data_IF_931084917617
#
_entry.id   IF_931084917617
#
_cell.length_a   1.000
_cell.length_b   1.000
_cell.length_c   1.000
_cell.angle_alpha   90.00
_cell.angle_beta   90.00
_cell.angle_gamma   90.00
#
_symmetry.space_group_name_H-M   'P 1'
#
loop_
_entity.id
_entity.type
_entity.pdbx_description
1 polymer ?
#
# COMPACT_ATOMS: atom_id res chain seq x y z
N UNK A 1 -1.93 -14.37 3.75
CA UNK A 1 -1.68 -13.88 2.35
C UNK A 1 -1.31 -12.49 2.45
N UNK A 2 -2.24 -11.97 2.25
CA UNK A 2 -2.21 -9.97 1.97
C UNK A 2 -1.76 -9.62 2.39
N UNK A 3 -1.14 -9.63 3.99
CA UNK A 3 -0.05 -9.14 4.69
C UNK A 3 1.38 -9.49 4.10
N UNK A 4 1.81 -10.37 4.41
CA UNK A 4 2.86 -11.12 3.61
C UNK A 4 3.42 -10.77 2.12
N UNK A 5 2.64 -10.55 1.65
CA UNK A 5 2.86 -10.54 0.12
C UNK A 5 3.04 -9.03 0.08
N UNK A 6 2.03 -8.12 0.83
CA UNK A 6 2.51 -6.63 0.77
C UNK A 6 3.82 -6.37 1.51
N UNK A 7 4.15 -7.01 2.79
CA UNK A 7 5.96 -6.66 2.97
C UNK A 7 6.61 -7.13 2.20
N UNK A 8 6.62 -8.18 1.97
CA UNK A 8 7.53 -8.69 0.89
C UNK A 8 7.65 -7.45 -0.33
N UNK A 9 6.80 -7.47 -0.89
CA UNK A 9 7.05 -6.33 -1.93
C UNK A 9 7.55 -5.35 -1.37
N UNK A 10 7.17 -4.23 -0.68
CA UNK A 10 7.58 -3.57 0.21
C UNK A 10 9.26 -2.75 0.95
N UNK A 11 9.53 -4.70 1.14
CA UNK A 11 10.65 -4.89 0.90
C UNK A 11 11.85 -5.04 0.24
N UNK A 12 11.45 -5.06 -0.96
CA UNK A 12 12.13 -5.80 -2.12
C UNK A 12 12.25 -5.37 -3.48
N UNK A 13 10.61 -4.51 -3.54
CA UNK A 13 10.89 -3.96 -5.07
C UNK A 13 10.95 -2.24 -4.52
N UNK A 14 11.37 -1.81 -5.64
CA UNK A 14 11.63 -0.02 -5.49
C UNK A 14 9.73 0.43 -5.38
N UNK A 15 9.96 1.24 -4.75
CA UNK A 15 8.54 2.24 -4.23
C UNK A 15 8.03 2.55 -5.39
N UNK A 16 8.85 2.89 -6.30
CA UNK A 16 7.97 3.28 -8.18
C UNK A 16 7.10 2.54 -8.33
N UNK A 17 7.71 0.97 -8.31
CA UNK A 17 6.86 -0.12 -9.04
C UNK A 17 6.02 -0.72 -8.59
N UNK A 18 5.54 -0.64 -7.39
CA UNK A 18 4.39 -1.29 -6.91
C UNK A 18 2.87 -0.25 -6.85
N UNK A 19 1.83 -1.37 -7.25
CA UNK A 19 0.54 -0.51 -7.33
C UNK A 19 0.12 -1.30 -6.30
N UNK A 20 -0.38 -0.76 -5.04
CA UNK A 20 -1.20 -1.41 -3.61
C UNK A 20 -2.26 -2.49 -3.93
N UNK A 21 -2.89 -2.08 -4.40
CA UNK A 21 -4.10 -2.74 -4.75
C UNK A 21 -5.33 -2.47 -5.75
N UNK A 22 -5.85 -2.98 -6.28
CA UNK A 22 -7.40 -2.70 -7.28
C UNK A 22 -8.21 -3.75 -6.28
N UNK A 23 -9.58 -3.00 -6.68
CA UNK A 23 -10.83 -3.89 -6.23
C UNK A 23 -11.38 -5.17 -7.22
N UNK A 24 -11.07 -5.27 -8.18
CA UNK A 24 -11.28 -6.17 -8.92
C UNK A 24 -13.40 -6.81 -8.42
N UNK A 25 -13.46 -5.60 -8.46
CA UNK A 25 -15.34 -5.17 -7.92
C UNK A 25 -15.85 -5.12 -9.30
N UNK A 26 -16.94 -5.63 -8.96
CA UNK A 26 -18.12 -5.99 -10.33
C UNK A 26 -19.23 -5.20 -10.35
N UNK A 27 -19.19 -4.81 -8.77
CA UNK A 27 -20.34 -3.83 -8.04
C UNK A 27 -19.53 -2.72 -7.21
N UNK A 28 -19.86 -1.46 -6.99
CA UNK A 28 -19.31 -0.46 -6.65
C UNK A 28 -19.45 -0.71 -5.08
N UNK A 29 -20.09 -1.18 -4.37
CA UNK A 29 -20.33 -1.51 -3.11
C UNK A 29 -19.32 -2.43 -2.46
N UNK A 30 -18.58 -3.21 -3.47
CA UNK A 30 -17.42 -3.90 -2.96
C UNK A 30 -16.23 -3.20 -2.67
N UNK A 31 -16.21 -2.06 -3.54
CA UNK A 31 -14.94 -0.83 -3.56
C UNK A 31 -14.27 -0.89 -2.04
N UNK A 32 -15.37 -0.61 -1.30
CA UNK A 32 -15.18 0.03 0.02
C UNK A 32 -14.76 -1.12 1.04
N UNK A 33 -15.56 -2.06 1.33
CA UNK A 33 -14.74 -2.96 2.06
C UNK A 33 -13.65 -4.12 1.81
N UNK A 34 -13.36 -3.99 0.71
CA UNK A 34 -11.68 -4.72 -0.25
C UNK A 34 -10.70 -3.67 0.00
N UNK A 35 -11.07 -2.34 -0.05
CA UNK A 35 -10.03 -1.33 -0.11
C UNK A 35 -9.84 -0.71 1.57
N UNK A 36 -10.94 -1.28 2.34
CA UNK A 36 -10.21 -0.70 3.47
C UNK A 36 -9.25 -2.04 4.50
N UNK A 37 -10.23 -3.54 4.00
CA UNK A 37 -9.16 -4.77 3.92
C UNK A 37 -8.19 -4.33 3.96
N UNK A 38 -7.34 -4.16 2.84
CA UNK A 38 -6.22 -3.49 2.45
C UNK A 38 -5.47 -2.74 2.84
N UNK A 39 -5.88 -1.44 3.11
CA UNK A 39 -5.65 0.00 4.24
C UNK A 39 -4.95 -0.79 5.18
N UNK A 40 -5.87 -1.45 6.17
CA UNK A 40 -5.33 -2.40 7.10
C UNK A 40 -3.97 -2.98 7.24
N UNK A 41 -4.11 -3.75 6.21
CA UNK A 41 -2.67 -4.57 5.95
C UNK A 41 -1.94 -3.71 5.82
N UNK A 42 -1.93 -2.65 4.84
CA UNK A 42 -0.87 -1.66 4.85
C UNK A 42 -0.35 -0.82 5.64
N UNK A 43 -1.30 -0.69 6.66
CA UNK A 43 -1.00 0.31 7.81
C UNK A 43 -0.22 -0.60 8.71
N UNK A 44 -0.18 -2.05 9.08
CA UNK A 44 0.30 -2.66 9.83
C UNK A 44 2.18 -2.90 9.01
N UNK A 45 1.73 -3.43 8.43
CA UNK A 45 3.24 -3.40 7.82
C UNK A 45 3.95 -2.04 7.38
N UNK A 46 3.18 -1.18 7.37
CA UNK A 46 4.10 0.35 7.36
C UNK A 46 4.49 0.63 8.96
N UNK A 47 3.70 0.18 9.57
CA UNK A 47 3.81 0.64 11.16
C UNK A 47 5.20 0.07 11.75
N UNK A 48 4.92 -1.58 11.53
CA UNK A 48 5.96 -2.67 11.75
C UNK A 48 7.10 -2.78 11.04
N UNK A 49 7.19 -2.94 9.81
CA UNK A 49 8.87 -2.68 8.99
C UNK A 49 9.43 -1.57 8.88
N UNK A 50 8.25 -0.37 8.85
CA UNK A 50 9.13 0.76 8.26
C UNK A 50 8.88 1.87 10.07
N UNK A 51 7.89 1.61 10.26
CA UNK A 51 8.17 2.95 11.26
C UNK A 51 8.71 2.38 13.03
N UNK A 52 8.74 0.88 13.33
CA UNK A 52 8.81 0.38 14.44
C UNK A 52 10.86 -0.07 14.33
N UNK A 53 10.40 -1.08 12.57
CA UNK A 53 12.31 -1.26 12.45
C UNK A 53 12.89 -0.44 12.10
N UNK A 54 12.76 0.17 11.27
CA UNK A 54 13.27 1.31 10.04
C UNK A 54 13.59 2.47 10.97
N UNK A 55 12.51 3.02 11.91
CA UNK A 55 12.62 4.05 12.45
C UNK A 55 12.32 5.51 11.92
N UNK A 56 11.42 4.86 11.02
CA UNK A 56 10.48 6.02 9.80
C UNK A 56 9.84 6.75 10.76
N UNK A 57 9.40 7.96 10.39
CA UNK A 57 8.76 9.14 10.73
C UNK A 57 7.22 8.51 10.42
N UNK A 58 6.16 8.73 10.96
CA UNK A 58 4.65 8.19 10.74
C UNK A 58 4.06 8.84 9.38
N UNK A 59 5.11 10.53 9.28
CA UNK A 59 4.34 11.11 8.11
C UNK A 59 5.56 10.83 6.83
N UNK A 60 6.69 9.82 6.90
CA UNK A 60 7.13 9.44 6.11
C UNK A 60 6.68 7.86 5.71
N UNK A 61 6.02 6.95 6.43
CA UNK A 61 5.43 5.41 6.09
C UNK A 61 4.37 6.31 5.67
N UNK A 62 3.70 7.28 5.76
CA UNK A 62 2.11 7.84 5.26
C UNK A 62 2.29 8.24 3.63
N UNK A 63 3.34 8.88 3.73
CA UNK A 63 4.14 9.14 2.11
C UNK A 63 4.25 8.13 0.95
N UNK A 64 4.91 7.17 1.72
CA UNK A 64 4.98 5.53 1.14
C UNK A 64 3.38 5.26 0.83
N UNK A 65 2.26 5.27 1.85
CA UNK A 65 0.97 4.66 1.40
C UNK A 65 0.83 5.21 0.77
N UNK A 66 0.82 6.66 0.32
CA UNK A 66 -0.24 7.31 -0.73
C UNK A 66 0.92 7.09 -2.21
N UNK A 67 1.95 7.17 -2.21
CA UNK A 67 2.64 6.89 -3.37
C UNK A 67 2.25 4.93 -3.59
N UNK A 68 1.90 4.57 -2.88
CA UNK A 68 1.89 2.93 -3.57
C UNK A 68 0.09 2.81 -4.05
N UNK A 69 -0.25 4.03 -2.73
CA UNK A 69 -2.35 3.38 -3.18
C UNK A 69 -2.42 4.57 -4.51
N UNK A 70 -1.81 5.14 -4.69
CA UNK A 70 -2.01 6.65 -5.63
C UNK A 70 -0.91 7.24 -6.28
N UNK A 71 0.21 7.67 -5.93
CA UNK A 71 1.15 8.35 -6.75
C UNK A 71 1.73 7.32 -7.95
N UNK A 72 1.97 6.15 -7.81
CA UNK A 72 2.30 4.78 -8.69
C UNK A 72 1.21 4.87 -9.97
N UNK A 73 0.04 4.77 -9.51
CA UNK A 73 -1.14 4.81 -10.21
C UNK A 73 -1.10 6.11 -11.14
N UNK A 74 -1.15 7.14 -10.83
CA UNK A 74 -0.66 8.54 -11.78
C UNK A 74 0.09 8.49 -12.80
N UNK A 75 1.41 8.09 -12.21
CA UNK A 75 2.64 7.97 -12.85
C UNK A 75 3.26 6.45 -13.81
N UNK A 76 2.73 5.50 -13.55
CA UNK A 76 2.33 4.67 -14.52
C UNK A 76 1.41 4.23 -15.05
N UNK A 77 0.13 4.94 -15.00
CA UNK A 77 -0.36 4.88 -16.42
C UNK A 77 -0.74 6.48 -17.20
N UNK A 78 0.14 7.57 -16.43
CA UNK A 78 -0.19 8.28 -16.97
C UNK A 78 -1.27 9.69 -17.33
N UNK A 79 -1.79 9.43 -15.47
CA UNK A 79 -3.20 10.09 -15.61
C UNK A 79 -2.59 11.74 -14.65
#
# INVERSE_FOLDING_TARGET
FIETDTRSRLEAVPESKIIGYYSDMYKLEFALPKFRMYRRALAKVLAENFIIDRGWSEQRAINLGKRVLRGNVESIFGM
#
